data_IF_146096571890
#
_entry.id   IF_146096571890
#
_cell.length_a   1.000
_cell.length_b   1.000
_cell.length_c   1.000
_cell.angle_alpha   90.00
_cell.angle_beta   90.00
_cell.angle_gamma   90.00
#
_symmetry.space_group_name_H-M   'P 1'
#
loop_
_entity.id
_entity.type
_entity.pdbx_description
1 polymer ?
#
# COMPACT_ATOMS: atom_id res chain seq x y z
N UNK A 1 15.27 8.22 -5.98
CA UNK A 1 14.82 7.41 -6.55
C UNK A 1 13.63 8.01 -7.01
N UNK A 2 12.67 9.38 -7.27
CA UNK A 2 11.63 9.75 -7.41
C UNK A 2 10.49 8.53 -8.25
N UNK A 3 9.39 8.27 -7.43
CA UNK A 3 8.29 7.58 -8.31
C UNK A 3 7.45 8.13 -8.73
N UNK A 4 7.51 8.90 -9.21
CA UNK A 4 6.02 9.47 -9.94
C UNK A 4 5.33 8.47 -10.44
N UNK A 5 4.76 7.92 -9.72
CA UNK A 5 3.80 6.76 -10.36
C UNK A 5 2.55 7.46 -11.55
N UNK A 6 2.31 8.91 -11.22
CA UNK A 6 1.74 9.49 -12.65
C UNK A 6 2.42 9.41 -14.27
N UNK A 7 3.67 9.70 -14.34
CA UNK A 7 4.38 9.18 -15.40
C UNK A 7 4.75 7.89 -16.13
N UNK A 8 3.65 7.00 -15.19
CA UNK A 8 3.87 5.54 -16.13
C UNK A 8 2.96 4.98 -15.86
N UNK A 9 2.64 5.08 -17.31
CA UNK A 9 1.10 4.39 -17.66
C UNK A 9 1.44 2.90 -17.33
N UNK A 10 0.03 2.06 -16.53
CA UNK A 10 0.16 0.90 -16.31
C UNK A 10 1.35 0.27 -15.22
N UNK A 11 1.40 1.88 -14.23
CA UNK A 11 2.04 1.27 -13.07
C UNK A 11 1.21 1.12 -11.63
N UNK A 12 1.43 -0.09 -11.14
CA UNK A 12 0.77 -0.15 -9.95
C UNK A 12 1.29 0.07 -8.66
N UNK A 13 1.07 0.57 -7.71
CA UNK A 13 1.26 0.31 -6.38
C UNK A 13 0.81 -0.55 -5.57
N UNK A 14 0.93 -1.05 -4.82
CA UNK A 14 0.67 -2.19 -3.79
C UNK A 14 1.38 -2.12 -2.62
N UNK A 15 0.39 -2.30 -1.69
CA UNK A 15 1.05 -2.17 0.06
C UNK A 15 0.39 -3.54 0.67
N UNK A 16 1.47 -4.65 1.11
CA UNK A 16 1.08 -5.39 1.15
C UNK A 16 1.31 -5.93 2.75
N UNK A 17 0.10 -6.52 3.40
CA UNK A 17 0.58 -6.81 4.96
C UNK A 17 1.27 -8.11 5.02
N UNK A 18 1.77 -8.82 5.80
CA UNK A 18 1.74 -10.18 6.71
C UNK A 18 2.01 -10.33 8.11
N UNK A 19 1.34 -11.06 8.60
CA UNK A 19 1.06 -11.65 10.39
C UNK A 19 1.85 -12.51 10.46
N UNK A 20 1.65 -13.63 9.56
CA UNK A 20 3.07 -14.91 9.71
C UNK A 20 4.11 -14.68 8.65
N UNK A 21 4.95 -15.21 8.89
CA UNK A 21 5.94 -15.19 7.54
C UNK A 21 5.63 -16.37 6.18
N UNK A 22 5.60 -15.32 5.00
CA UNK A 22 5.78 -15.79 3.33
C UNK A 22 3.95 -15.96 3.08
N UNK A 23 3.22 -15.57 4.11
CA UNK A 23 1.74 -15.16 3.42
C UNK A 23 1.48 -13.70 3.85
N UNK A 24 1.79 -12.86 1.83
CA UNK A 24 1.50 -11.64 2.13
C UNK A 24 -0.83 -11.35 1.47
N UNK A 25 -0.84 -10.66 1.83
CA UNK A 25 -2.21 -9.75 2.00
C UNK A 25 -2.46 -8.39 1.61
N UNK A 26 -3.25 -8.47 0.80
CA UNK A 26 -3.44 -6.63 0.43
C UNK A 26 -3.98 -5.91 1.34
N UNK A 27 -3.17 -4.61 1.14
CA UNK A 27 -3.61 -3.69 2.19
C UNK A 27 -4.02 -2.69 1.47
N UNK A 28 -3.49 -2.28 0.14
CA UNK A 28 -4.01 -1.10 -0.26
C UNK A 28 -3.59 -1.07 -1.57
N UNK A 29 -4.05 -0.60 -2.90
CA UNK A 29 -3.53 -0.99 -4.55
C UNK A 29 -4.04 0.49 -5.35
N UNK A 30 -2.91 0.96 -5.53
CA UNK A 30 -3.35 2.76 -6.16
C UNK A 30 -3.12 1.80 -7.53
N UNK A 31 -3.67 2.70 -8.69
CA UNK A 31 -3.60 3.00 -10.19
C UNK A 31 -3.23 3.72 -10.33
N UNK A 32 -2.03 4.09 -11.25
CA UNK A 32 -1.88 5.44 -11.79
C UNK A 32 -2.45 5.66 -13.39
N UNK A 33 -3.10 7.61 -13.13
CA UNK A 33 -3.49 7.21 -14.32
C UNK A 33 -4.73 7.37 -14.52
N UNK A 34 -5.46 6.89 -12.94
CA UNK A 34 -7.15 6.50 -12.85
C UNK A 34 -7.68 8.34 -12.51
N UNK A 35 -7.16 9.16 -12.44
CA UNK A 35 -7.81 10.42 -11.88
C UNK A 35 -8.21 10.17 -10.47
N UNK A 36 -7.85 9.48 -9.64
CA UNK A 36 -8.11 9.37 -8.18
C UNK A 36 -6.89 9.59 -7.23
N UNK A 37 -6.64 10.99 -6.09
CA UNK A 37 -5.71 11.20 -5.38
C UNK A 37 -5.42 9.96 -4.46
N UNK A 38 -4.27 9.41 -4.49
CA UNK A 38 -3.93 8.51 -3.75
C UNK A 38 -4.05 8.28 -2.13
N UNK A 39 -3.71 10.02 -1.52
CA UNK A 39 -3.31 10.19 0.13
C UNK A 39 -5.40 9.68 0.78
N UNK A 40 -6.40 10.40 0.06
CA UNK A 40 -7.46 10.66 0.55
C UNK A 40 -8.23 9.27 -0.09
N UNK A 41 -7.55 8.29 -0.60
CA UNK A 41 -7.77 7.04 -0.76
C UNK A 41 -7.39 6.03 0.65
N UNK A 42 -6.20 6.05 0.84
CA UNK A 42 -5.39 5.55 1.87
C UNK A 42 -5.63 5.93 3.04
N UNK A 43 -6.15 7.13 3.35
CA UNK A 43 -6.39 7.73 4.76
C UNK A 43 -7.80 7.71 4.92
N UNK A 44 -8.88 7.86 3.95
CA UNK A 44 -10.06 7.78 4.32
C UNK A 44 -10.80 6.58 4.78
N UNK A 45 -11.82 6.89 5.57
CA UNK A 45 -12.57 5.53 6.17
C UNK A 45 -13.50 5.50 5.24
N UNK A 46 -13.56 4.24 4.87
CA UNK A 46 -14.76 3.83 4.06
C UNK A 46 -15.77 3.20 4.87
N UNK A 47 -17.07 4.28 5.36
CA UNK A 47 -18.26 4.43 5.56
C UNK A 47 -19.22 3.19 5.23
N UNK A 48 -18.59 2.99 4.03
CA UNK A 48 -19.66 1.74 3.24
C UNK A 48 -19.04 0.48 3.66
N UNK A 49 -17.92 0.26 3.98
CA UNK A 49 -17.47 -1.12 4.43
C UNK A 49 -16.83 -0.94 5.87
N UNK A 50 -17.71 -0.60 6.59
CA UNK A 50 -17.39 -0.71 8.36
C UNK A 50 -18.04 -2.18 8.09
N UNK A 51 -17.41 -3.03 9.07
CA UNK A 51 -17.76 -4.39 9.43
C UNK A 51 -19.16 -4.92 9.94
N UNK A 52 -19.48 -3.71 10.18
CA UNK A 52 -21.13 -3.02 10.94
C UNK A 52 -22.00 -2.53 9.69
N UNK A 53 -22.11 -2.30 8.49
CA UNK A 53 -22.32 -1.57 7.67
C UNK A 53 -23.74 -2.21 7.37
N UNK A 54 -23.44 -3.49 7.31
CA UNK A 54 -24.76 -4.20 6.35
C UNK A 54 -24.64 -4.05 4.90
N UNK A 55 -23.63 -3.12 4.40
CA UNK A 55 -23.76 -3.09 2.89
C UNK A 55 -22.71 -3.75 2.67
N UNK A 56 -22.61 -4.61 1.56
CA UNK A 56 -22.07 -5.67 0.75
C UNK A 56 -20.58 -4.44 0.05
N UNK A 57 -19.92 -5.07 1.15
CA UNK A 57 -18.18 -4.15 0.49
C UNK A 57 -18.25 -4.96 -0.92
N UNK A 58 -17.77 -4.05 -2.13
CA UNK A 58 -17.80 -4.16 -3.00
C UNK A 58 -16.18 -4.13 -4.04
N UNK A 59 -15.45 -4.48 -4.47
CA UNK A 59 -14.11 -4.26 -5.12
C UNK A 59 -14.60 -2.90 -6.76
N UNK A 60 -15.68 -2.84 -6.83
CA UNK A 60 -16.06 -2.00 -7.56
C UNK A 60 -16.08 -0.35 -6.84
N UNK A 61 -16.03 -0.44 -5.49
CA UNK A 61 -16.32 0.83 -4.95
C UNK A 61 -15.28 1.44 -4.25
N UNK A 62 -13.83 0.95 -4.63
CA UNK A 62 -12.76 0.64 -4.02
C UNK A 62 -12.67 0.17 -2.92
N UNK A 63 -13.36 -0.70 -2.46
CA UNK A 63 -13.38 -1.71 -1.06
C UNK A 63 -12.93 -3.39 -1.41
N UNK A 64 -12.24 -3.77 -0.60
CA UNK A 64 -11.97 -5.56 -0.69
C UNK A 64 -12.38 -6.04 0.87
N UNK A 65 -12.88 -7.13 1.14
CA UNK A 65 -13.03 -7.64 2.30
C UNK A 65 -11.82 -8.83 2.05
N UNK A 66 -11.16 -9.02 3.01
CA UNK A 66 -9.71 -9.41 3.53
C UNK A 66 -10.16 -11.15 3.70
N UNK A 67 -11.44 -11.16 3.80
CA UNK A 67 -11.65 -12.89 3.75
C UNK A 67 -12.76 -13.71 2.73
N UNK A 68 -13.06 -12.80 1.74
CA UNK A 68 -14.08 -13.68 0.72
C UNK A 68 -12.78 -13.81 -0.90
N UNK A 69 -12.15 -12.90 -0.98
CA UNK A 69 -11.30 -13.05 -2.20
C UNK A 69 -9.86 -14.02 -1.83
N UNK A 70 -9.86 -15.12 -2.56
CA UNK A 70 -8.46 -15.96 -2.74
C UNK A 70 -7.66 -15.71 -3.23
N UNK A 71 -7.64 -14.64 -3.63
CA UNK A 71 -6.37 -13.81 -4.41
C UNK A 71 -6.10 -12.48 -4.23
N UNK A 72 -5.54 -12.07 -3.19
CA UNK A 72 -4.86 -10.34 -3.34
C UNK A 72 -4.00 -10.75 -4.86
N UNK A 73 -3.34 -12.19 -5.14
CA UNK A 73 -2.64 -12.41 -6.46
C UNK A 73 -3.34 -11.91 -8.04
N UNK A 74 -4.80 -11.58 -7.80
CA UNK A 74 -5.89 -11.82 -8.84
C UNK A 74 -6.09 -10.08 -8.86
N UNK A 75 -5.49 -9.52 -7.81
CA UNK A 75 -6.33 -8.11 -7.42
C UNK A 75 -4.80 -7.56 -7.98
N UNK A 76 -3.77 -8.17 -7.71
CA UNK A 76 -2.73 -7.49 -7.62
C UNK A 76 -2.32 -7.31 -9.19
N UNK A 77 -2.96 -8.24 -10.18
CA UNK A 77 -2.63 -8.28 -11.84
C UNK A 77 -4.16 -7.89 -12.27
N UNK A 78 -4.71 -7.13 -11.45
CA UNK A 78 -6.01 -6.35 -11.99
C UNK A 78 -5.72 -4.72 -12.13
N UNK A 79 -6.42 -4.08 -13.16
CA UNK A 79 -6.18 -2.48 -13.04
C UNK A 79 -7.51 -2.58 -12.38
N UNK A 80 -7.48 -2.05 -11.31
CA UNK A 80 -8.95 -1.52 -10.97
C UNK A 80 -9.63 -0.15 -11.31
N UNK A 81 -10.59 -0.01 -11.35
CA UNK A 81 -11.05 1.38 -11.78
C UNK A 81 -10.67 2.94 -10.68
N UNK A 82 -10.57 1.83 -9.15
CA UNK A 82 -10.66 2.93 -8.30
C UNK A 82 -9.28 2.33 -7.27
N UNK A 83 -8.89 3.31 -6.92
CA UNK A 83 -7.27 2.66 -5.81
C UNK A 83 -8.20 1.86 -4.68
N UNK A 84 -8.09 0.38 -4.02
CA UNK A 84 -8.67 -0.62 -3.94
C UNK A 84 -7.79 -0.85 -2.28
N UNK A 85 -8.57 -0.47 -1.26
CA UNK A 85 -8.11 -0.07 -0.07
C UNK A 85 -9.03 -1.52 1.44
N UNK A 86 -8.09 -2.44 1.97
CA UNK A 86 -8.72 -3.17 2.98
C UNK A 86 -9.10 -2.06 4.29
N UNK A 87 -10.03 -2.65 4.77
CA UNK A 87 -10.44 -2.32 6.08
C UNK A 87 -9.24 -2.33 7.37
N UNK A 88 -8.49 -3.46 7.30
CA UNK A 88 -7.37 -3.99 8.20
C UNK A 88 -6.51 -2.21 8.39
N UNK A 89 -6.17 -1.17 7.56
CA UNK A 89 -5.59 -0.04 7.95
C UNK A 89 -6.14 0.74 8.91
N UNK A 90 -7.60 0.38 9.12
CA UNK A 90 -7.92 0.85 9.83
C UNK A 90 -8.14 0.37 12.03
N UNK A 91 -7.75 -0.97 11.26
CA UNK A 91 -7.37 -1.75 12.73
C UNK A 91 -6.00 -2.15 12.85
N UNK A 92 -5.41 -1.05 12.10
CA UNK A 92 -3.86 -1.65 12.29
C UNK A 92 -2.91 -2.36 13.50
N UNK A 93 -3.43 -1.56 14.46
CA UNK A 93 -2.82 -2.13 15.41
C UNK A 93 -2.95 -3.42 16.08
N UNK A 94 -4.40 -3.44 15.91
CA UNK A 94 -4.76 -4.62 16.40
C UNK A 94 -4.98 -5.48 15.85
N UNK A 95 -4.30 -5.47 14.33
CA UNK A 95 -4.39 -6.50 12.93
C UNK A 95 -2.60 -7.88 13.22
N UNK A 96 -1.93 -6.89 14.43
CA UNK A 96 -0.63 -7.95 14.39
C UNK A 96 0.12 -8.01 13.69
N UNK A 97 0.11 -6.84 12.60
CA UNK A 97 0.67 -6.42 11.28
C UNK A 97 2.60 -6.77 11.33
N UNK A 98 3.44 -8.19 10.73
CA UNK A 98 4.82 -7.96 11.47
C UNK A 98 5.60 -7.32 10.54
N UNK A 99 5.11 -7.77 9.59
CA UNK A 99 5.77 -7.27 7.72
C UNK A 99 5.10 -6.04 7.05
N UNK A 100 4.83 -5.13 6.66
CA UNK A 100 4.53 -4.48 5.31
C UNK A 100 5.43 -4.62 4.65
N UNK A 101 4.91 -4.80 3.01
CA UNK A 101 5.91 -4.68 1.49
C UNK A 101 5.02 -4.18 0.75
N UNK A 102 5.99 -2.91 0.32
CA UNK A 102 5.93 -1.84 -0.81
C UNK A 102 6.12 -2.51 -2.55
N UNK A 103 5.36 -3.27 -2.64
CA UNK A 103 5.48 -3.33 -4.00
C UNK A 103 4.73 -2.83 -5.30
N UNK A 104 6.02 -2.39 -6.61
CA UNK A 104 5.66 -1.96 -8.11
C UNK A 104 5.36 -2.91 -8.66
N UNK A 105 4.16 -2.79 -9.18
CA UNK A 105 3.68 -3.90 -10.39
C UNK A 105 3.59 -3.35 -11.83
N UNK A 106 4.59 -3.92 -12.75
CA UNK A 106 3.76 -3.51 -14.57
C UNK A 106 3.73 -5.07 -14.73
N UNK A 107 2.44 -4.19 -15.79
CA UNK A 107 1.57 -5.87 -16.35
C UNK A 107 0.96 -7.09 -15.83
N UNK A 108 1.17 -6.93 -14.30
CA UNK A 108 0.97 -7.89 -13.65
C UNK A 108 2.06 -8.78 -13.30
N UNK A 109 3.17 -8.50 -13.13
CA UNK A 109 4.93 -8.62 -12.59
C UNK A 109 5.31 -7.61 -11.48
N UNK A 110 5.55 -8.01 -10.68
CA UNK A 110 6.38 -7.22 -9.53
C UNK A 110 7.60 -6.95 -10.15
N UNK A 111 7.49 -5.47 -10.39
CA UNK A 111 9.38 -4.82 -10.90
C UNK A 111 9.97 -4.34 -9.66
N UNK A 112 9.66 -3.95 -8.61
CA UNK A 112 10.50 -3.90 -7.61
C UNK A 112 9.51 -4.14 -6.09
N UNK A 113 10.15 -3.76 -4.84
CA UNK A 113 9.66 -4.03 -3.77
C UNK A 113 10.69 -3.18 -2.34
N UNK A 114 9.91 -3.20 -1.50
CA UNK A 114 11.10 -2.87 0.05
C UNK A 114 9.94 -3.50 1.09
N UNK A 115 10.53 -3.94 2.00
CA UNK A 115 9.79 -4.98 3.14
C UNK A 115 10.11 -4.35 4.34
N UNK A 116 9.20 -3.69 4.85
CA UNK A 116 9.45 -2.94 6.15
C UNK A 116 9.12 -4.46 7.57
N UNK A 117 9.87 -3.97 8.25
CA UNK A 117 9.40 -4.68 9.95
C UNK A 117 8.37 -3.65 10.26
N UNK A 118 7.01 -4.18 10.50
CA UNK A 118 5.92 -3.57 10.84
C UNK A 118 5.52 -3.29 12.45
N UNK A 119 6.53 -4.15 13.09
CA UNK A 119 6.47 -4.57 14.98
C UNK A 119 6.04 -3.09 15.42
N UNK A 120 5.19 -2.84 16.01
CA UNK A 120 4.62 -1.60 16.99
C UNK A 120 4.94 -0.65 16.29
N UNK A 121 4.53 -0.73 14.87
CA UNK A 121 4.05 0.53 14.17
C UNK A 121 2.59 0.66 13.71
N UNK A 122 2.17 2.10 13.24
CA UNK A 122 1.19 2.65 13.11
C UNK A 122 0.96 2.76 11.83
N UNK A 123 -0.74 2.81 10.83
CA UNK A 123 -0.12 3.03 9.94
C UNK A 123 0.03 4.25 9.23
N UNK A 124 0.35 5.22 10.01
CA UNK A 124 1.22 6.43 10.06
C UNK A 124 3.07 6.42 9.45
N UNK A 125 3.67 5.05 10.49
CA UNK A 125 4.81 5.69 10.67
C UNK A 125 5.91 3.94 10.44
N UNK A 126 5.06 2.93 10.02
CA UNK A 126 5.72 1.63 9.75
C UNK A 126 6.31 2.04 7.75
N UNK A 127 6.40 2.51 7.24
CA UNK A 127 6.99 3.50 5.96
C UNK A 127 8.07 4.42 6.71
N UNK A 128 9.18 3.79 7.11
CA UNK A 128 10.29 4.39 7.70
C UNK A 128 11.79 3.45 7.60
N UNK A 129 12.82 4.63 7.15
CA UNK A 129 14.26 3.84 6.40
C UNK A 129 14.59 2.97 7.84
N UNK A 130 14.74 3.36 8.91
CA UNK A 130 15.19 2.26 10.00
C UNK A 130 14.45 0.89 10.49
N UNK A 131 13.07 0.99 9.23
CA UNK A 131 12.60 -0.35 9.30
C UNK A 131 12.82 -1.53 8.23
N UNK A 132 13.58 -0.88 7.15
CA UNK A 132 13.79 -1.53 5.95
C UNK A 132 14.45 -2.93 6.42
N UNK A 133 13.87 -4.22 5.83
CA UNK A 133 14.33 -5.52 6.42
C UNK A 133 15.37 -5.62 4.68
N UNK A 134 14.39 -5.42 3.51
CA UNK A 134 14.67 -5.80 2.29
C UNK A 134 14.37 -4.85 1.33
N UNK A 135 14.80 -4.70 -0.03
CA UNK A 135 14.89 -4.08 -0.84
C UNK A 135 15.37 -5.21 -2.41
N UNK A 136 14.65 -4.65 -3.43
CA UNK A 136 15.14 -5.09 -4.81
C UNK A 136 16.02 -3.92 -5.30
N UNK A 137 15.89 -2.55 -4.57
CA UNK A 137 16.60 -1.30 -5.64
C UNK A 137 18.02 -1.67 -4.18
N UNK A 138 19.31 -1.50 -5.19
CA UNK A 138 20.34 -1.70 -4.39
C UNK A 138 20.75 -0.48 -3.55
N UNK A 139 20.38 0.90 -4.12
CA UNK A 139 20.35 1.99 -3.28
C UNK A 139 19.19 2.81 -1.89
N UNK A 140 18.32 1.42 -2.04
CA UNK A 140 17.50 1.65 -0.71
C UNK A 140 17.86 0.75 0.67
N UNK A 141 18.81 0.98 1.63
CA UNK A 141 19.49 0.81 2.52
C UNK A 141 18.24 1.15 3.94
N UNK A 142 18.79 -0.06 4.65
CA UNK A 142 18.04 -0.15 6.11
C UNK A 142 19.63 1.12 6.90
N UNK A 143 18.37 2.31 7.61
CA UNK A 143 19.41 3.54 8.42
C UNK A 143 20.16 4.18 7.04
N UNK A 144 20.02 4.15 5.72
CA UNK A 144 20.00 4.93 4.70
C UNK A 144 19.89 6.37 4.81
N UNK A 145 20.34 7.18 4.11
CA UNK A 145 20.22 8.50 4.37
C UNK A 145 18.98 9.17 3.24
N UNK A 146 18.09 9.26 3.39
CA UNK A 146 16.81 9.88 2.34
C UNK A 146 16.55 11.69 2.80
N UNK A 147 16.29 12.21 1.40
CA UNK A 147 15.82 13.62 1.91
C UNK A 147 14.52 13.43 2.66
N UNK A 148 13.47 12.57 1.97
CA UNK A 148 11.78 12.50 2.49
C UNK A 148 11.66 10.62 2.75
N UNK A 149 11.78 10.69 4.08
CA UNK A 149 10.70 9.00 3.63
C UNK A 149 9.63 9.13 4.64
N UNK A 150 8.69 9.40 4.30
CA UNK A 150 7.58 9.32 4.59
C UNK A 150 6.27 8.75 3.84
N UNK A 151 5.10 8.73 4.34
CA UNK A 151 4.25 8.94 3.63
C UNK A 151 3.38 9.90 2.96
N UNK A 152 3.46 11.02 4.10
CA UNK A 152 3.11 12.14 4.32
C UNK A 152 3.96 13.24 3.05
N UNK A 153 5.07 12.93 2.82
CA UNK A 153 6.29 13.32 2.03
C UNK A 153 6.81 14.93 2.83
N UNK A 154 7.41 16.22 2.22
CA UNK A 154 7.69 16.87 2.83
C UNK A 154 6.15 18.07 2.65
N UNK A 155 4.88 18.52 2.04
CA UNK A 155 4.15 18.94 1.52
C UNK A 155 2.83 18.49 1.42
N UNK A 156 1.78 18.29 2.46
CA UNK A 156 0.33 18.00 2.61
C UNK A 156 -0.40 18.69 0.95
N UNK A 157 0.09 19.55 0.17
CA UNK A 157 -0.30 19.95 -0.83
C UNK A 157 -0.07 19.90 -2.39
N UNK A 158 0.99 18.33 -1.96
CA UNK A 158 1.36 18.18 -3.59
C UNK A 158 2.04 16.45 -3.16
N UNK A 159 1.06 15.28 -3.46
CA UNK A 159 1.41 14.46 -2.92
C UNK A 159 1.82 13.28 -3.61
N UNK A 160 3.06 12.89 -3.01
CA UNK A 160 4.25 12.12 -3.79
C UNK A 160 4.87 10.97 -2.87
N UNK A 161 4.51 9.67 -3.24
CA UNK A 161 5.81 8.55 -1.84
C UNK A 161 6.64 8.97 -2.62
N UNK A 162 7.61 10.20 -2.23
CA UNK A 162 9.06 10.73 -2.41
C UNK A 162 9.88 9.17 -1.43
N UNK A 163 10.45 8.54 -2.30
CA UNK A 163 11.46 8.10 -2.32
C UNK A 163 13.09 8.65 -2.81
N UNK A 164 13.02 9.27 -1.81
CA UNK A 164 14.62 10.44 -1.88
C UNK A 164 15.34 10.53 -0.38
#
# INVERSE_FOLDING_TARGET
MFFDVSAYLHLLLSVLYSTVSRKWELIFHARAGNGEKVMPAFYGTHSKCAANAGVSCRIQDGCFQDAIDPSAVLLLKSEPKHHLRSSIIDHWVNANIKMVKVSLFKDGEEVAYIVFNAVGSTKDNWFHNTRILESSWCDVLTNGKYNIFSILGLVPLSYHINFL
#
